data_IF_437759991068
#
_entry.id   IF_437759991068
#
_cell.length_a   1.000
_cell.length_b   1.000
_cell.length_c   1.000
_cell.angle_alpha   90.00
_cell.angle_beta   90.00
_cell.angle_gamma   90.00
#
_symmetry.space_group_name_H-M   'P 1'
#
loop_
_entity.id
_entity.type
_entity.pdbx_description
1 polymer ?
#
# COMPACT_ATOMS: atom_id res chain seq x y z
N UNK A 1 43.51 32.68 -15.86
CA UNK A 1 41.72 32.54 -16.10
C UNK A 1 41.55 30.87 -16.45
N UNK A 2 41.06 30.31 -15.68
CA UNK A 2 40.39 29.20 -15.51
C UNK A 2 40.22 28.22 -14.48
N UNK A 3 39.03 28.85 -13.73
CA UNK A 3 38.87 28.20 -12.54
C UNK A 3 37.82 26.95 -12.99
N UNK A 4 38.32 25.54 -12.34
CA UNK A 4 37.75 24.25 -13.06
C UNK A 4 37.03 24.21 -11.64
N UNK A 5 35.48 24.64 -11.75
CA UNK A 5 34.55 24.31 -10.56
C UNK A 5 33.75 22.56 -10.86
N UNK A 6 34.60 21.73 -10.21
CA UNK A 6 34.50 20.54 -9.81
C UNK A 6 32.82 20.28 -8.91
N UNK A 7 31.90 19.83 -9.73
CA UNK A 7 30.37 19.93 -9.05
C UNK A 7 29.94 18.68 -9.52
N UNK A 8 28.96 18.18 -8.27
CA UNK A 8 28.62 17.04 -8.03
C UNK A 8 28.86 15.80 -7.11
N UNK A 9 28.99 15.62 -5.69
CA UNK A 9 28.83 14.54 -5.08
C UNK A 9 27.95 14.63 -3.92
N UNK A 10 26.62 15.87 -4.26
CA UNK A 10 26.26 15.26 -3.53
C UNK A 10 24.64 15.18 -3.12
N UNK A 11 24.79 13.46 -2.62
CA UNK A 11 23.58 12.59 -2.31
C UNK A 11 24.34 11.29 -1.93
N UNK A 12 25.49 10.84 -1.50
CA UNK A 12 24.97 9.80 -0.63
C UNK A 12 24.84 9.92 0.77
N UNK A 13 23.30 9.86 0.66
CA UNK A 13 22.96 9.30 2.48
C UNK A 13 22.78 8.32 1.99
N UNK A 14 24.12 7.49 2.58
CA UNK A 14 24.16 6.35 3.47
C UNK A 14 23.85 6.46 4.89
N UNK A 15 22.44 6.60 5.36
CA UNK A 15 22.25 6.65 6.71
C UNK A 15 21.09 5.56 6.68
N UNK A 16 21.32 4.49 6.90
CA UNK A 16 20.31 3.14 7.23
C UNK A 16 21.40 2.40 7.81
N UNK A 17 21.45 2.76 9.18
CA UNK A 17 22.19 2.08 10.36
C UNK A 17 21.27 1.03 10.04
N UNK A 18 21.53 -0.24 10.02
CA UNK A 18 20.41 -1.25 9.66
C UNK A 18 20.68 -1.68 11.62
N UNK A 19 19.32 -1.32 12.35
CA UNK A 19 19.79 -1.50 14.06
C UNK A 19 18.93 -2.97 13.62
N UNK A 20 19.34 -4.12 14.12
CA UNK A 20 18.74 -5.45 14.67
C UNK A 20 17.62 -5.12 15.10
N UNK A 21 16.39 -4.98 14.17
CA UNK A 21 14.97 -4.89 14.66
C UNK A 21 14.73 -6.69 14.23
N UNK A 22 13.98 -7.45 15.38
CA UNK A 22 13.41 -8.35 15.43
C UNK A 22 12.36 -7.73 14.65
N UNK A 23 12.11 -8.66 13.01
CA UNK A 23 10.99 -8.73 11.57
C UNK A 23 9.55 -8.72 12.19
N UNK A 24 8.72 -7.84 12.07
CA UNK A 24 7.42 -7.86 12.17
C UNK A 24 7.04 -9.03 11.30
N UNK A 25 6.08 -9.80 12.44
CA UNK A 25 5.62 -11.14 11.74
C UNK A 25 4.91 -11.02 10.64
N UNK A 26 4.38 -10.03 10.04
CA UNK A 26 4.06 -10.30 8.53
C UNK A 26 4.88 -9.67 7.72
N UNK A 27 6.27 -9.90 7.67
CA UNK A 27 7.26 -10.00 6.53
C UNK A 27 7.29 -11.11 6.30
N UNK A 28 7.23 -12.13 6.65
CA UNK A 28 7.13 -13.64 5.97
C UNK A 28 7.00 -14.12 5.12
N UNK A 29 5.58 -13.53 5.37
CA UNK A 29 4.36 -14.21 4.16
C UNK A 29 5.17 -14.42 2.50
N UNK A 30 5.75 -13.38 2.20
CA UNK A 30 6.35 -13.02 0.74
C UNK A 30 7.90 -13.28 0.48
N UNK A 31 8.59 -14.37 1.61
CA UNK A 31 10.04 -14.28 1.48
C UNK A 31 9.50 -15.65 1.36
N UNK A 32 10.44 -16.37 -0.11
CA UNK A 32 10.98 -17.19 -0.96
C UNK A 32 12.19 -17.70 -0.53
N UNK A 33 12.95 -17.91 0.55
CA UNK A 33 14.31 -17.98 0.61
C UNK A 33 15.05 -19.49 -0.01
N UNK A 34 13.96 -20.50 0.26
CA UNK A 34 14.43 -21.80 0.26
C UNK A 34 15.58 -21.89 1.23
N UNK A 35 15.69 -21.55 2.53
CA UNK A 35 16.30 -22.10 3.11
C UNK A 35 15.64 -22.74 4.51
N UNK A 36 16.16 -23.89 4.71
CA UNK A 36 15.76 -24.77 6.00
C UNK A 36 16.13 -24.33 7.18
N UNK A 37 15.16 -24.06 7.65
CA UNK A 37 15.49 -23.36 9.12
C UNK A 37 14.69 -24.89 10.30
N UNK A 38 15.61 -24.79 11.01
CA UNK A 38 15.21 -25.92 12.08
C UNK A 38 14.19 -25.45 12.72
N UNK A 39 12.87 -25.75 13.01
CA UNK A 39 12.30 -25.03 14.18
C UNK A 39 12.00 -25.76 15.54
N UNK A 40 12.48 -25.78 16.45
CA UNK A 40 12.82 -26.63 17.86
C UNK A 40 11.26 -26.81 18.33
N UNK A 41 10.07 -26.46 17.68
CA UNK A 41 8.96 -27.08 18.29
C UNK A 41 7.97 -28.37 17.44
N UNK A 42 8.45 -28.09 16.02
CA UNK A 42 8.49 -28.98 15.10
C UNK A 42 8.17 -30.99 15.85
N UNK A 43 9.40 -31.09 16.30
CA UNK A 43 9.34 -32.29 16.73
C UNK A 43 9.55 -33.36 15.84
N UNK A 44 9.74 -34.26 15.69
CA UNK A 44 9.37 -35.75 14.01
C UNK A 44 9.29 -35.20 12.98
N UNK A 45 8.33 -33.97 12.63
CA UNK A 45 7.82 -33.83 11.15
C UNK A 45 9.16 -33.25 10.31
N UNK A 46 9.11 -33.17 9.31
CA UNK A 46 10.54 -33.06 8.61
C UNK A 46 10.38 -30.74 8.63
N UNK A 47 11.73 -30.83 8.68
CA UNK A 47 11.83 -29.23 8.17
C UNK A 47 12.14 -29.15 6.40
N UNK A 48 11.27 -28.35 5.91
CA UNK A 48 11.58 -28.50 4.93
C UNK A 48 11.86 -27.04 4.44
N UNK A 49 12.57 -26.88 3.04
CA UNK A 49 13.01 -25.69 2.52
C UNK A 49 12.04 -24.50 2.51
N UNK A 50 12.12 -23.34 2.74
CA UNK A 50 11.14 -22.11 2.67
C UNK A 50 10.63 -21.65 1.06
N UNK A 51 10.24 -22.95 0.44
CA UNK A 51 9.72 -22.70 -0.88
C UNK A 51 8.12 -22.35 -1.10
N UNK A 52 7.71 -21.45 -1.74
CA UNK A 52 6.45 -20.28 -1.55
C UNK A 52 5.96 -21.54 -3.19
N UNK A 53 4.63 -22.37 -3.07
CA UNK A 53 4.03 -23.13 -4.04
C UNK A 53 3.69 -22.09 -5.16
N UNK A 54 3.59 -20.89 -4.93
CA UNK A 54 3.39 -19.75 -5.99
C UNK A 54 4.08 -19.52 -7.19
N UNK A 55 5.11 -20.02 -6.99
CA UNK A 55 6.86 -20.55 -7.75
C UNK A 55 6.58 -21.28 -8.45
N UNK A 56 6.15 -22.31 -8.05
CA UNK A 56 6.08 -24.00 -8.79
C UNK A 56 5.38 -23.64 -10.10
N UNK A 57 5.60 -24.22 -11.46
CA UNK A 57 4.93 -24.34 -12.24
C UNK A 57 3.95 -24.80 -12.01
N UNK A 58 2.99 -23.91 -13.18
CA UNK A 58 1.43 -23.92 -13.08
C UNK A 58 0.74 -24.97 -13.13
N UNK A 59 1.28 -26.53 -13.89
CA UNK A 59 0.68 -27.00 -14.42
C UNK A 59 1.65 -28.50 -13.99
N UNK A 60 0.97 -29.54 -13.99
CA UNK A 60 1.59 -30.90 -13.96
C UNK A 60 1.81 -31.32 -12.75
N UNK A 61 0.24 -31.32 -11.79
CA UNK A 61 -0.14 -31.49 -10.34
C UNK A 61 -0.48 -32.29 -10.52
N UNK A 62 -0.80 -32.89 -8.57
CA UNK A 62 -2.02 -33.78 -8.86
C UNK A 62 -3.21 -33.05 -8.52
N UNK A 63 -3.16 -32.17 -7.15
CA UNK A 63 -3.96 -31.00 -7.62
C UNK A 63 -3.19 -29.77 -8.16
N UNK A 64 -3.60 -29.16 -8.84
CA UNK A 64 -3.96 -28.31 -10.14
C UNK A 64 -3.72 -27.20 -9.46
N UNK A 65 -5.17 -26.61 -8.46
CA UNK A 65 -5.16 -25.46 -7.86
C UNK A 65 -3.88 -24.98 -6.43
N UNK A 66 -3.70 -26.25 -6.17
CA UNK A 66 -2.68 -26.11 -4.88
C UNK A 66 -1.33 -26.18 -5.43
N UNK A 67 -0.94 -26.27 -6.65
CA UNK A 67 0.14 -27.11 -7.15
C UNK A 67 0.97 -28.14 -6.89
N UNK A 68 -0.12 -29.12 -5.84
CA UNK A 68 0.92 -30.17 -4.90
C UNK A 68 0.64 -31.44 -5.49
N UNK A 69 1.59 -32.17 -5.40
CA UNK A 69 1.48 -33.78 -5.32
C UNK A 69 0.31 -34.83 -4.50
N UNK A 70 -0.38 -35.75 -4.73
CA UNK A 70 -0.56 -36.74 -3.71
C UNK A 70 0.56 -37.43 -3.05
N UNK A 71 0.80 -37.15 -1.39
CA UNK A 71 1.58 -37.31 -0.52
C UNK A 71 2.95 -36.86 -0.31
N UNK A 72 2.94 -35.85 -0.72
CA UNK A 72 4.10 -34.90 -0.81
C UNK A 72 4.24 -34.40 0.69
N UNK A 73 5.25 -33.97 1.19
CA UNK A 73 5.33 -33.51 2.54
C UNK A 73 5.16 -32.15 2.54
N UNK A 74 4.17 -32.13 3.51
CA UNK A 74 4.08 -30.18 3.74
C UNK A 74 4.87 -29.44 4.27
N UNK A 75 5.12 -28.16 3.96
CA UNK A 75 5.38 -27.32 4.52
C UNK A 75 4.73 -27.20 6.37
N UNK A 76 5.78 -27.04 6.98
CA UNK A 76 4.83 -26.38 9.12
C UNK A 76 4.15 -25.06 8.46
N UNK A 77 4.46 -24.35 7.61
CA UNK A 77 4.00 -23.02 7.27
C UNK A 77 3.23 -23.19 6.31
N UNK A 78 2.62 -24.27 5.55
CA UNK A 78 1.94 -24.28 4.47
C UNK A 78 0.84 -23.00 4.65
N UNK A 79 -0.04 -22.76 5.13
CA UNK A 79 -1.38 -21.49 5.44
C UNK A 79 -0.35 -20.12 4.49
N UNK A 80 0.87 -20.00 4.95
CA UNK A 80 1.85 -18.95 3.92
C UNK A 80 2.46 -19.05 2.84
N UNK A 81 2.83 -20.65 3.10
CA UNK A 81 3.54 -20.84 1.65
C UNK A 81 2.76 -20.86 0.64
N UNK A 82 1.26 -21.39 0.30
CA UNK A 82 0.78 -22.09 -0.08
C UNK A 82 0.23 -21.22 -1.08
N UNK A 83 -0.56 -21.86 -2.43
CA UNK A 83 -0.97 -21.15 -3.05
C UNK A 83 -2.50 -19.82 -2.66
N UNK A 84 -2.92 -20.13 -1.60
CA UNK A 84 -3.44 -18.90 -0.80
C UNK A 84 -3.06 -17.96 -0.28
N UNK A 85 -1.49 -18.14 -0.19
CA UNK A 85 -1.28 -16.72 0.70
C UNK A 85 -1.33 -15.77 0.26
N UNK A 86 -0.39 -14.71 0.88
CA UNK A 86 -0.61 -12.97 -0.16
C UNK A 86 1.05 -13.70 -1.11
N UNK A 87 0.52 -12.85 -2.31
CA UNK A 87 1.22 -12.85 -3.60
C UNK A 87 2.56 -12.69 -3.35
N UNK A 88 3.83 -13.29 -4.21
CA UNK A 88 5.26 -13.06 -3.99
C UNK A 88 5.18 -12.16 -5.02
N UNK A 89 5.59 -11.25 -5.25
CA UNK A 89 6.41 -9.80 -5.96
C UNK A 89 7.87 -9.86 -6.17
N UNK A 90 8.03 -9.88 -7.64
CA UNK A 90 9.91 -9.95 -7.88
C UNK A 90 10.03 -8.76 -7.28
N UNK A 91 9.30 -7.60 -8.21
CA UNK A 91 9.97 -6.11 -7.76
C UNK A 91 10.14 -5.87 -6.01
N UNK A 92 11.03 -4.76 -6.09
CA UNK A 92 11.71 -4.61 -4.46
C UNK A 92 10.63 -3.67 -3.35
N UNK A 93 9.53 -4.50 -2.64
CA UNK A 93 9.06 -3.69 -1.88
C UNK A 93 9.02 -2.08 -1.15
N UNK A 94 10.72 -1.99 -1.19
CA UNK A 94 11.12 -0.29 -0.81
C UNK A 94 11.04 0.46 -2.33
N UNK A 95 11.37 0.00 -3.21
CA UNK A 95 11.13 0.78 -4.18
C UNK A 95 9.52 0.85 -4.49
N UNK A 96 8.94 0.05 -4.31
CA UNK A 96 7.59 0.07 -4.40
C UNK A 96 6.46 1.09 -4.19
N UNK A 97 6.93 0.72 -2.61
CA UNK A 97 6.47 1.95 -1.29
C UNK A 97 7.27 3.09 -1.97
N UNK A 98 8.45 3.64 -2.27
CA UNK A 98 9.13 4.97 -2.65
C UNK A 98 8.17 5.54 -3.80
N UNK A 99 8.01 4.24 -5.05
CA UNK A 99 7.10 5.41 -6.07
C UNK A 99 5.60 5.75 -5.79
N UNK A 100 4.98 4.96 -4.73
CA UNK A 100 3.75 4.93 -4.42
C UNK A 100 3.69 6.36 -3.09
N UNK A 101 4.37 6.63 -2.72
CA UNK A 101 4.58 7.67 -1.92
C UNK A 101 5.07 8.87 -2.50
N UNK A 102 5.69 8.60 -3.55
CA UNK A 102 6.29 9.71 -4.51
C UNK A 102 5.42 10.31 -5.26
N UNK A 103 4.06 9.28 -5.62
CA UNK A 103 3.23 9.69 -6.43
C UNK A 103 2.50 10.70 -5.79
N UNK A 104 1.72 9.87 -4.37
CA UNK A 104 0.98 10.56 -3.82
C UNK A 104 1.26 12.05 -3.27
N UNK A 105 2.28 11.77 -3.06
CA UNK A 105 3.37 13.23 -2.70
C UNK A 105 3.29 14.32 -3.69
N UNK A 106 3.15 14.16 -4.67
CA UNK A 106 3.16 14.93 -6.57
C UNK A 106 1.54 15.25 -6.71
N UNK A 107 1.01 14.44 -6.29
CA UNK A 107 -0.67 14.89 -6.56
C UNK A 107 -1.25 15.79 -5.38
N UNK A 108 -0.77 15.29 -4.25
CA UNK A 108 -1.39 16.10 -2.98
C UNK A 108 -0.52 17.45 -2.79
N UNK A 109 0.56 17.75 -3.37
CA UNK A 109 1.42 18.49 -3.30
C UNK A 109 0.99 19.60 -4.27
N UNK A 110 0.63 18.80 -5.52
CA UNK A 110 -0.01 19.93 -6.83
C UNK A 110 -1.07 20.41 -6.58
N UNK A 111 -1.91 19.56 -6.21
CA UNK A 111 -3.49 19.90 -5.09
C UNK A 111 -3.41 21.05 -4.39
N UNK A 112 -2.63 20.56 -3.38
CA UNK A 112 -2.47 22.10 -2.15
C UNK A 112 -1.76 23.43 -2.93
N UNK A 113 -0.94 22.72 -3.90
CA UNK A 113 -0.62 24.57 -4.32
C UNK A 113 -1.88 25.08 -5.06
N UNK A 114 -2.46 24.30 -6.40
CA UNK A 114 -3.39 25.01 -6.55
C UNK A 114 -4.66 25.64 -5.74
N UNK A 115 -4.98 24.95 -4.75
CA UNK A 115 -5.92 25.43 -3.68
C UNK A 115 -5.10 27.05 -3.18
N UNK A 116 -3.84 26.80 -2.97
CA UNK A 116 -3.04 28.04 -2.13
C UNK A 116 -2.92 29.32 -3.41
N UNK A 117 -3.02 29.13 -4.40
CA UNK A 117 -2.31 30.11 -5.42
C UNK A 117 -4.03 30.47 -6.18
N UNK A 118 -5.22 29.59 -6.41
CA UNK A 118 -5.87 30.00 -6.91
C UNK A 118 -6.91 31.08 -6.54
N UNK A 119 -7.55 31.78 -7.21
CA UNK A 119 -7.33 33.64 -7.49
C UNK A 119 -9.12 33.73 -6.85
N UNK A 120 -9.39 34.77 -5.96
CA UNK A 120 -10.60 34.32 -6.04
C UNK A 120 -11.72 34.46 -6.63
N UNK A 121 -13.06 33.58 -6.84
CA UNK A 121 -14.19 33.94 -7.73
C UNK A 121 -14.49 35.42 -7.95
N UNK A 122 -14.76 35.50 -9.12
CA UNK A 122 -14.98 37.12 -9.23
C UNK A 122 -16.72 37.56 -9.16
N UNK A 123 -17.20 36.55 -8.98
CA UNK A 123 -18.23 36.67 -9.05
C UNK A 123 -18.95 36.31 -7.42
N UNK A 124 -19.89 36.89 -6.62
CA UNK A 124 -20.66 37.11 -5.42
C UNK A 124 -21.36 35.48 -6.06
N UNK A 125 -21.51 34.06 -4.87
CA UNK A 125 -22.07 32.88 -5.06
C UNK A 125 -23.81 33.57 -4.63
N UNK A 126 -24.49 32.72 -5.70
CA UNK A 126 -26.14 32.93 -5.90
C UNK A 126 -26.79 33.18 -4.67
N UNK A 127 -26.81 34.25 -4.65
CA UNK A 127 -28.17 34.22 -3.79
C UNK A 127 -29.95 33.74 -3.64
N UNK A 128 -30.93 33.40 -3.03
CA UNK A 128 -31.68 32.86 -3.19
C UNK A 128 -32.93 33.88 -2.51
N UNK A 129 -33.79 34.07 -3.20
CA UNK A 129 -35.30 34.70 -2.57
C UNK A 129 -35.58 33.95 -1.44
N UNK A 130 -36.46 34.11 -0.91
CA UNK A 130 -37.74 33.23 0.24
C UNK A 130 -36.89 32.68 1.32
N UNK A 131 -35.82 33.73 1.94
CA UNK A 131 -35.09 32.87 3.08
C UNK A 131 -34.14 31.64 2.70
N UNK A 132 -33.93 31.46 1.05
CA UNK A 132 -33.00 30.32 0.65
C UNK A 132 -34.07 28.96 0.15
N UNK A 133 -35.36 29.37 -0.51
CA UNK A 133 -36.14 28.63 -0.37
C UNK A 133 -36.02 27.40 0.71
N UNK A 134 -36.30 28.04 1.54
CA UNK A 134 -36.78 27.33 2.64
C UNK A 134 -37.80 26.12 2.28
N UNK A 135 -38.41 26.57 1.62
CA UNK A 135 -40.19 25.88 2.00
C UNK A 135 -39.88 25.50 0.59
N UNK A 136 -39.62 25.35 -0.17
CA UNK A 136 -39.38 24.52 -1.60
C UNK A 136 -38.42 23.34 -1.25
N UNK A 137 -37.41 23.76 -0.48
CA UNK A 137 -36.38 22.85 -0.48
C UNK A 137 -36.94 21.88 1.09
N UNK A 138 -38.06 21.87 0.97
CA UNK A 138 -39.08 21.02 2.22
C UNK A 138 -38.55 21.29 3.72
N UNK A 139 -37.77 22.29 3.96
CA UNK A 139 -38.05 22.62 5.69
C UNK A 139 -39.17 22.98 6.00
N UNK A 140 -38.75 22.51 7.32
CA UNK A 140 -40.19 21.86 8.64
C UNK A 140 -40.04 23.24 9.57
N UNK A 141 -40.76 24.20 10.25
CA UNK A 141 -40.61 24.91 11.24
C UNK A 141 -39.83 23.91 12.23
N UNK A 142 -40.18 22.89 12.94
CA UNK A 142 -39.61 22.04 13.47
C UNK A 142 -38.33 21.51 13.32
N UNK A 143 -37.39 21.50 12.13
CA UNK A 143 -36.63 20.92 11.28
C UNK A 143 -35.03 21.25 12.43
N UNK A 144 -34.43 20.82 13.18
CA UNK A 144 -33.43 20.98 13.67
C UNK A 144 -31.82 21.26 12.98
N UNK A 145 -32.33 20.79 11.67
CA UNK A 145 -31.29 21.64 10.76
C UNK A 145 -32.26 22.12 9.41
N UNK A 146 -32.29 23.70 9.33
CA UNK A 146 -32.76 24.13 8.23
C UNK A 146 -32.38 23.41 7.09
N UNK A 147 -33.09 23.22 6.18
CA UNK A 147 -32.97 22.76 4.66
C UNK A 147 -33.13 24.04 3.41
N UNK A 148 -31.88 25.11 3.45
CA UNK A 148 -31.93 26.17 2.70
C UNK A 148 -30.86 26.07 1.48
N UNK A 149 -31.31 27.13 0.88
CA UNK A 149 -30.33 27.93 -0.06
C UNK A 149 -29.68 29.04 0.48
N UNK A 150 -28.49 29.77 -0.12
CA UNK A 150 -28.05 30.70 0.34
C UNK A 150 -29.25 31.57 0.12
N UNK A 151 -29.94 32.50 1.49
CA UNK A 151 -30.70 33.50 1.22
C UNK A 151 -29.63 34.89 0.76
N UNK A 152 -30.41 35.57 0.06
CA UNK A 152 -30.27 36.96 -0.45
C UNK A 152 -29.84 38.12 0.83
#
# INVERSE_FOLDING_TARGET
MALRASTLRLLNARLLAANNRNLIVRAQSTLHTGEVTQDPQIGDYPNLPRNSHQLRAPFGWWDNQDRRNFNEAVHEEDEILGVWGPDIHTYSPYKALGQLTLFFALVGGFSAFIYKVQPERPAIKRSYPFDGLKEELGSREYDIRTRGARSE
#
